data_IF_700181332021
#
_entry.id   IF_700181332021
#
_cell.length_a   1.000
_cell.length_b   1.000
_cell.length_c   1.000
_cell.angle_alpha   90.00
_cell.angle_beta   90.00
_cell.angle_gamma   90.00
#
_symmetry.space_group_name_H-M   'P 1'
#
loop_
_entity.id
_entity.type
_entity.pdbx_description
1 polymer ?
#
# COMPACT_ATOMS: atom_id res chain seq x y z
N UNK A 1 17.95 17.37 1.86
CA UNK A 1 16.20 17.04 1.30
C UNK A 1 16.07 15.63 1.46
N UNK A 2 14.28 15.47 1.33
CA UNK A 2 13.41 14.48 1.55
C UNK A 2 14.32 13.57 2.78
N UNK A 3 14.93 12.35 2.21
CA UNK A 3 15.58 11.14 2.51
C UNK A 3 16.22 12.02 3.93
N UNK A 4 16.80 12.37 3.50
CA UNK A 4 17.44 13.00 5.58
C UNK A 4 16.85 13.82 6.25
N UNK A 5 15.40 14.08 6.02
CA UNK A 5 14.23 14.69 6.57
C UNK A 5 13.35 13.41 7.10
N UNK A 6 13.49 12.34 6.24
CA UNK A 6 12.64 11.14 7.07
C UNK A 6 13.66 10.11 7.57
N UNK A 7 15.00 10.12 7.54
CA UNK A 7 16.20 9.95 8.29
C UNK A 7 16.02 10.09 9.38
N UNK A 8 15.65 11.76 9.85
CA UNK A 8 15.68 12.25 10.97
C UNK A 8 14.35 12.21 11.97
N UNK A 9 14.06 11.74 11.04
CA UNK A 9 12.15 11.96 11.61
C UNK A 9 11.32 10.96 11.44
N UNK A 10 11.90 10.00 11.29
CA UNK A 10 11.56 8.50 10.90
C UNK A 10 11.76 7.44 11.53
N UNK A 11 11.87 6.88 12.90
CA UNK A 11 12.78 5.67 13.03
C UNK A 11 12.67 4.27 12.51
N UNK A 12 12.13 4.10 11.27
CA UNK A 12 12.09 3.18 10.56
C UNK A 12 11.51 3.54 9.23
N UNK A 13 12.46 4.31 8.55
CA UNK A 13 12.64 4.85 7.39
C UNK A 13 13.31 3.70 6.55
N UNK A 14 13.00 3.43 5.71
CA UNK A 14 13.47 1.87 4.60
C UNK A 14 14.28 3.31 3.61
N UNK A 15 15.70 2.94 3.27
CA UNK A 15 16.61 4.00 2.28
C UNK A 15 16.07 3.38 1.31
N UNK A 16 16.75 3.65 -0.35
CA UNK A 16 16.37 3.24 -1.28
C UNK A 16 17.10 2.25 -1.71
N UNK A 17 18.47 2.32 -1.05
CA UNK A 17 19.04 1.19 -0.95
C UNK A 17 18.60 -0.43 -0.78
N UNK A 18 17.42 0.19 0.23
CA UNK A 18 16.78 -1.59 0.87
C UNK A 18 15.57 -2.01 0.43
N UNK A 19 14.38 -1.28 0.03
CA UNK A 19 13.46 -1.43 -1.17
C UNK A 19 13.67 -1.62 -2.62
N UNK A 20 13.74 -3.23 -3.06
CA UNK A 20 13.70 -3.63 -4.26
C UNK A 20 12.94 -2.77 -5.51
N UNK A 21 13.31 -2.25 -6.37
CA UNK A 21 12.16 -1.31 -7.42
C UNK A 21 11.41 -2.54 -8.09
N UNK A 22 10.52 -1.88 -8.86
CA UNK A 22 9.26 -2.34 -9.35
C UNK A 22 8.32 -3.19 -8.32
N UNK A 23 9.08 -3.36 -6.85
CA UNK A 23 8.05 -3.95 -5.47
C UNK A 23 6.84 -3.78 -5.58
N UNK A 24 5.71 -3.68 -6.12
CA UNK A 24 4.72 -3.50 -6.06
C UNK A 24 3.83 -4.59 -4.86
N UNK A 25 3.96 -5.87 -5.28
CA UNK A 25 3.92 -6.87 -4.30
C UNK A 25 4.12 -7.14 -3.04
N UNK A 26 5.11 -5.96 -2.68
CA UNK A 26 5.94 -5.88 -1.41
C UNK A 26 4.87 -4.76 -0.42
N UNK A 27 4.42 -3.63 -1.60
CA UNK A 27 3.74 -2.34 -0.93
C UNK A 27 2.46 -3.07 -0.51
N UNK A 28 1.71 -2.86 0.99
CA UNK A 28 0.46 -3.05 1.15
C UNK A 28 -0.88 -2.17 0.75
N UNK A 29 -0.11 -0.80 0.44
CA UNK A 29 -0.57 0.06 -0.65
C UNK A 29 -1.13 -0.01 -1.78
N UNK A 30 -0.22 -1.26 -2.07
CA UNK A 30 -0.45 -1.50 -3.88
C UNK A 30 -1.35 -3.03 -3.55
N UNK A 31 -1.09 -4.17 -2.98
CA UNK A 31 -1.44 -5.34 -3.15
C UNK A 31 -2.51 -5.25 -2.53
N UNK A 32 -3.05 -4.25 -1.65
CA UNK A 32 -4.58 -4.44 -0.75
C UNK A 32 -5.15 -3.36 -1.54
N UNK A 33 -4.73 -2.39 -0.68
CA UNK A 33 -5.76 -1.04 -0.07
C UNK A 33 -6.25 -0.47 -1.12
N UNK A 34 -5.33 0.23 -2.41
CA UNK A 34 -5.67 0.67 -3.27
C UNK A 34 -6.70 -0.39 -4.16
N UNK A 35 -6.27 -1.58 -4.50
CA UNK A 35 -7.42 -2.41 -4.89
C UNK A 35 -9.09 -2.53 -4.22
N UNK A 36 -9.01 -2.43 -2.77
CA UNK A 36 -10.40 -2.36 -2.40
C UNK A 36 -10.88 -0.82 -1.88
N UNK A 37 -9.96 0.27 -2.38
CA UNK A 37 -10.78 1.36 -1.93
C UNK A 37 -11.41 1.98 -3.72
N UNK A 38 -10.59 0.95 -4.74
CA UNK A 38 -10.71 1.12 -6.32
C UNK A 38 -12.15 0.64 -6.36
N UNK A 39 -12.63 -1.31 -5.72
CA UNK A 39 -13.47 -1.89 -5.87
C UNK A 39 -14.73 -1.04 -5.61
N UNK A 40 -14.72 -0.14 -4.19
CA UNK A 40 -15.63 0.29 -3.47
C UNK A 40 -15.94 1.56 -4.39
N UNK A 41 -15.47 2.22 -4.64
CA UNK A 41 -15.42 4.14 -4.93
C UNK A 41 -16.33 3.81 -6.63
N UNK A 42 -15.56 2.43 -7.63
CA UNK A 42 -15.62 2.46 -9.22
C UNK A 42 -17.37 2.02 -9.14
N UNK A 43 -18.41 1.73 -7.54
CA UNK A 43 -19.20 1.18 -7.88
C UNK A 43 -20.15 2.39 -8.23
N UNK A 44 -19.89 3.64 -8.05
CA UNK A 44 -20.23 4.60 -8.16
C UNK A 44 -20.05 5.83 -9.23
N UNK A 45 -20.16 6.52 -10.13
CA UNK A 45 -20.08 7.38 -10.75
C UNK A 45 -19.83 8.90 -10.18
N UNK A 46 -18.20 9.10 -10.61
CA UNK A 46 -17.98 10.51 -9.90
C UNK A 46 -18.00 11.51 -11.02
N UNK A 47 -19.07 12.68 -10.52
CA UNK A 47 -18.94 13.68 -12.01
C UNK A 47 -17.92 15.17 -12.24
N UNK A 48 -16.95 14.67 -11.13
CA UNK A 48 -16.18 16.04 -10.07
C UNK A 48 -14.81 14.89 -9.23
N UNK A 49 -14.13 16.11 -9.79
CA UNK A 49 -12.79 15.40 -8.75
C UNK A 49 -13.36 15.40 -7.33
N UNK A 50 -13.69 16.52 -6.82
CA UNK A 50 -14.01 16.75 -5.84
C UNK A 50 -15.12 15.39 -4.95
N UNK A 51 -15.75 15.15 -5.91
CA UNK A 51 -16.55 13.79 -5.31
C UNK A 51 -16.22 12.87 -5.20
N UNK A 52 -14.89 12.85 -6.30
CA UNK A 52 -13.85 11.60 -6.32
C UNK A 52 -13.05 11.35 -5.19
N UNK A 53 -12.21 12.50 -4.65
CA UNK A 53 -11.54 12.84 -3.89
C UNK A 53 -11.75 12.78 -2.63
N UNK A 54 -13.42 12.99 -2.05
CA UNK A 54 -14.49 12.57 -1.41
C UNK A 54 -14.89 11.12 -0.68
N UNK A 55 -14.78 10.38 -1.95
CA UNK A 55 -15.65 9.11 -1.95
C UNK A 55 -13.84 8.43 -1.36
N UNK A 56 -13.09 8.97 -1.86
CA UNK A 56 -11.24 7.76 -1.50
C UNK A 56 -11.43 8.11 -0.10
N UNK A 57 -11.06 9.30 0.57
CA UNK A 57 -11.08 9.75 1.81
C UNK A 57 -11.77 9.59 2.31
N UNK A 58 -13.06 9.41 2.34
CA UNK A 58 -14.01 8.53 3.31
C UNK A 58 -13.44 6.76 3.53
N UNK A 59 -13.49 6.20 1.75
CA UNK A 59 -13.62 4.79 2.22
C UNK A 59 -12.24 4.65 3.16
N UNK A 60 -11.03 5.56 3.40
CA UNK A 60 -9.92 5.33 4.03
C UNK A 60 -10.39 5.34 5.54
N UNK A 61 -10.86 6.52 5.81
CA UNK A 61 -11.38 6.90 7.14
C UNK A 61 -12.38 5.89 7.70
N UNK A 62 -13.27 5.56 6.83
CA UNK A 62 -14.06 3.86 7.48
C UNK A 62 -13.40 2.77 7.37
N UNK A 63 -12.15 2.67 7.03
CA UNK A 63 -11.58 1.66 7.25
C UNK A 63 -11.50 1.14 8.43
N UNK A 64 -12.01 -0.63 8.74
CA UNK A 64 -11.61 -0.70 9.96
C UNK A 64 -10.01 -1.35 10.46
N UNK A 65 -9.94 -0.99 11.76
CA UNK A 65 -8.01 -1.13 12.16
C UNK A 65 -7.75 -2.78 11.67
N UNK A 66 -8.79 -3.41 12.19
CA UNK A 66 -8.22 -5.19 11.90
C UNK A 66 -8.31 -5.33 10.50
N UNK A 67 -9.13 -4.80 9.27
CA UNK A 67 -8.31 -5.13 7.89
C UNK A 67 -7.35 -4.25 7.98
N UNK A 68 -6.81 -3.11 8.04
CA UNK A 68 -5.28 -2.77 8.23
C UNK A 68 -4.34 -3.78 8.92
N UNK A 69 -4.65 -4.21 10.12
CA UNK A 69 -3.52 -5.03 10.33
C UNK A 69 -3.55 -6.41 9.74
N UNK A 70 -4.52 -6.88 8.84
CA UNK A 70 -4.43 -8.02 8.59
C UNK A 70 -3.60 -7.41 7.15
N UNK A 71 -3.76 -6.44 6.92
CA UNK A 71 -3.30 -6.39 5.36
C UNK A 71 -1.44 -6.46 5.53
N UNK A 72 -1.30 -5.47 6.48
CA UNK A 72 0.44 -4.91 6.74
C UNK A 72 0.58 -6.34 7.31
N UNK A 73 0.15 -6.96 8.25
CA UNK A 73 0.77 -8.79 8.73
C UNK A 73 1.00 -9.66 7.54
N UNK A 74 0.41 -9.04 6.14
CA UNK A 74 0.59 -10.29 4.97
C UNK A 74 2.16 -9.85 4.64
N UNK A 75 2.94 -8.52 4.89
CA UNK A 75 4.16 -7.89 4.47
C UNK A 75 5.41 -9.20 4.71
N UNK A 76 5.66 -9.36 5.73
CA UNK A 76 6.76 -10.61 6.06
C UNK A 76 6.44 -12.11 4.55
N UNK A 77 5.45 -12.80 4.71
CA UNK A 77 4.88 -13.02 3.96
C UNK A 77 5.13 -13.56 2.47
N UNK A 78 4.93 -12.26 2.24
CA UNK A 78 5.23 -11.66 1.10
C UNK A 78 6.40 -11.75 0.32
N UNK A 79 7.48 -11.06 1.34
CA UNK A 79 8.88 -11.50 1.21
C UNK A 79 9.59 -12.33 1.17
N UNK A 80 8.85 -13.10 1.78
CA UNK A 80 9.28 -14.63 1.80
C UNK A 80 9.04 -15.38 0.75
N UNK A 81 7.91 -14.82 -0.12
CA UNK A 81 7.21 -15.53 -1.02
C UNK A 81 8.51 -14.57 -2.18
N UNK A 82 8.55 -13.60 -2.47
CA UNK A 82 9.27 -13.07 -3.16
C UNK A 82 10.99 -13.46 -3.25
N UNK A 83 11.51 -14.08 -2.01
CA UNK A 83 12.86 -14.40 -1.83
C UNK A 83 12.86 -16.05 -2.14
N UNK A 84 11.52 -16.63 -1.85
CA UNK A 84 11.51 -18.29 -2.79
C UNK A 84 11.59 -18.48 -4.17
N UNK A 85 10.74 -17.09 -4.98
CA UNK A 85 10.95 -16.69 -5.87
C UNK A 85 12.17 -16.11 -6.69
N UNK A 86 13.14 -16.02 -6.43
CA UNK A 86 14.87 -15.64 -6.42
C UNK A 86 14.24 -14.28 -6.92
N UNK A 87 13.60 -13.26 -6.29
CA UNK A 87 12.85 -11.83 -6.69
C UNK A 87 12.60 -12.08 -7.65
N UNK A 88 11.69 -12.92 -8.17
CA UNK A 88 10.40 -13.29 -9.07
C UNK A 88 9.37 -12.29 -8.61
N UNK A 89 8.57 -12.35 -9.35
CA UNK A 89 7.34 -11.75 -9.02
C UNK A 89 6.22 -12.72 -8.29
N UNK A 90 5.38 -12.10 -7.21
CA UNK A 90 4.30 -13.21 -7.11
C UNK A 90 2.92 -13.14 -7.23
N UNK A 91 2.06 -13.75 -7.13
CA UNK A 91 0.62 -13.98 -7.26
C UNK A 91 0.10 -13.20 -5.78
N UNK A 92 -0.94 -12.73 -6.41
CA UNK A 92 -1.95 -11.90 -5.11
C UNK A 92 -2.76 -12.68 -4.09
#
# INVERSE_FOLDING_TARGET
ETQAWLLENLPYHWSPDLWPPSSTDCNPLDYFFWGMVKNKNNKHAHNTLDSLRATIVEEFANMKKDVVAKACGRFRHRIEMVVAADGGYIEK
#
